data_IF_594448385988
#
_entry.id   IF_594448385988
#
_cell.length_a   1.000
_cell.length_b   1.000
_cell.length_c   1.000
_cell.angle_alpha   90.00
_cell.angle_beta   90.00
_cell.angle_gamma   90.00
#
_symmetry.space_group_name_H-M   'P 1'
#
loop_
_entity.id
_entity.type
_entity.pdbx_description
1 polymer ?
#
# COMPACT_ATOMS: atom_id res chain seq x y z
N UNK A 1 -25.91 8.03 -16.51
CA UNK A 1 -24.48 8.33 -17.57
C UNK A 1 -23.20 7.46 -16.73
N UNK A 2 -22.73 6.79 -17.50
CA UNK A 2 -21.83 5.80 -17.30
C UNK A 2 -20.34 6.22 -16.15
N UNK A 3 -20.11 6.36 -15.33
CA UNK A 3 -18.88 6.87 -14.65
C UNK A 3 -17.87 6.11 -15.22
N UNK A 4 -17.55 5.81 -16.20
CA UNK A 4 -16.52 5.04 -16.82
C UNK A 4 -16.01 5.72 -18.02
N UNK A 5 -14.85 6.54 -17.57
CA UNK A 5 -14.31 7.31 -18.68
C UNK A 5 -12.81 6.46 -19.00
N UNK A 6 -12.85 5.76 -19.59
CA UNK A 6 -12.24 4.65 -20.28
C UNK A 6 -12.88 3.40 -20.53
N UNK A 7 -12.89 3.10 -21.91
CA UNK A 7 -13.26 1.67 -22.69
C UNK A 7 -14.43 0.91 -22.63
N UNK A 8 -15.43 1.01 -21.22
CA UNK A 8 -16.19 -0.06 -21.43
C UNK A 8 -15.93 -0.97 -20.89
N UNK A 9 -16.80 -1.90 -20.75
CA UNK A 9 -16.68 -3.54 -19.82
C UNK A 9 -15.68 -4.56 -20.98
N UNK A 10 -15.70 -3.90 -22.30
CA UNK A 10 -15.11 -4.85 -22.99
C UNK A 10 -13.38 -4.59 -22.73
N UNK A 11 -12.97 -3.39 -22.62
CA UNK A 11 -11.76 -2.53 -22.13
C UNK A 11 -11.27 -2.86 -21.29
N UNK A 12 -11.72 -3.50 -19.50
CA UNK A 12 -11.64 -3.69 -18.53
C UNK A 12 -11.47 -5.17 -18.88
N UNK A 13 -11.44 -6.08 -19.50
CA UNK A 13 -11.56 -7.47 -19.89
C UNK A 13 -10.27 -7.38 -20.50
N UNK A 14 -9.93 -6.84 -21.29
CA UNK A 14 -8.63 -6.31 -22.52
C UNK A 14 -7.65 -6.39 -21.19
N UNK A 15 -7.56 -5.39 -20.22
CA UNK A 15 -6.92 -4.93 -19.36
C UNK A 15 -6.48 -5.98 -18.25
N UNK A 16 -6.98 -6.93 -18.31
CA UNK A 16 -7.37 -7.87 -17.08
C UNK A 16 -6.21 -8.79 -17.66
N UNK A 17 -4.53 -8.40 -16.90
CA UNK A 17 -3.39 -9.32 -16.84
C UNK A 17 -3.81 -10.58 -15.69
N UNK A 18 -4.01 -11.83 -16.71
CA UNK A 18 -3.40 -13.07 -15.76
C UNK A 18 -2.32 -13.38 -15.86
N UNK A 19 -1.28 -13.67 -16.73
CA UNK A 19 -0.44 -13.58 -16.74
C UNK A 19 0.56 -13.48 -16.10
N UNK A 20 0.73 -12.16 -15.58
CA UNK A 20 1.55 -11.31 -14.75
C UNK A 20 1.12 -11.54 -13.32
N UNK A 21 0.23 -12.12 -12.97
CA UNK A 21 -0.54 -12.10 -11.98
C UNK A 21 -0.09 -13.78 -12.07
N UNK A 22 -0.11 -14.78 -12.47
CA UNK A 22 0.25 -16.04 -12.20
C UNK A 22 1.76 -15.76 -11.95
N UNK A 23 2.50 -15.15 -13.04
CA UNK A 23 4.17 -15.31 -12.67
C UNK A 23 4.34 -14.77 -11.53
N UNK A 24 4.34 -13.65 -10.68
CA UNK A 24 4.34 -13.23 -9.26
C UNK A 24 3.96 -13.91 -8.52
N UNK A 25 2.74 -14.63 -8.47
CA UNK A 25 2.50 -15.44 -7.05
C UNK A 25 3.86 -16.83 -7.21
N UNK A 26 3.68 -17.35 -8.70
CA UNK A 26 4.04 -18.14 -8.93
C UNK A 26 6.07 -18.14 -8.25
N UNK A 27 6.48 -17.45 -8.83
CA UNK A 27 7.61 -16.54 -8.26
C UNK A 27 8.07 -16.03 -7.06
N UNK A 28 6.62 -15.76 -6.03
CA UNK A 28 7.21 -15.26 -4.47
C UNK A 28 6.63 -16.84 -4.02
N UNK A 29 6.05 -17.91 -4.32
CA UNK A 29 6.17 -19.32 -3.89
C UNK A 29 7.14 -19.91 -3.49
N UNK A 30 7.81 -19.87 -4.90
CA UNK A 30 8.98 -20.73 -5.33
C UNK A 30 10.63 -19.80 -4.32
N UNK A 31 9.69 -18.57 -3.74
CA UNK A 31 11.04 -17.93 -2.96
C UNK A 31 12.11 -17.51 -4.12
N UNK A 32 11.71 -16.94 -5.35
CA UNK A 32 12.31 -16.70 -6.56
C UNK A 32 12.72 -14.89 -6.02
N UNK A 33 13.85 -14.15 -6.66
CA UNK A 33 13.99 -12.71 -7.15
C UNK A 33 13.11 -12.39 -7.87
N UNK A 34 11.23 -11.91 -6.84
CA UNK A 34 10.48 -11.74 -7.54
C UNK A 34 10.54 -9.82 -7.51
N UNK A 35 10.33 -9.22 -8.70
CA UNK A 35 10.58 -7.81 -8.84
C UNK A 35 9.07 -7.51 -9.50
N UNK A 36 8.02 -6.70 -8.60
CA UNK A 36 6.74 -6.02 -8.89
C UNK A 36 6.91 -4.51 -8.92
N UNK A 37 8.06 -3.63 -8.85
CA UNK A 37 8.16 -2.91 -8.83
C UNK A 37 9.42 -2.37 -9.69
N UNK A 38 9.35 -1.01 -10.62
CA UNK A 38 10.99 -1.17 -11.33
C UNK A 38 11.56 -0.67 -9.80
N UNK A 39 11.56 0.57 -9.01
CA UNK A 39 12.53 1.07 -7.96
C UNK A 39 12.82 -0.08 -6.88
N UNK A 40 12.87 -1.80 -6.92
CA UNK A 40 13.54 -2.63 -6.37
C UNK A 40 14.73 -3.17 -7.03
N UNK A 41 14.61 -2.84 -8.44
CA UNK A 41 15.73 -3.65 -9.56
C UNK A 41 17.09 -2.78 -8.85
N UNK A 42 17.52 -1.78 -8.74
CA UNK A 42 18.38 -0.96 -8.19
C UNK A 42 19.22 -1.89 -6.56
N UNK A 43 18.15 -1.77 -5.45
CA UNK A 43 18.68 -2.51 -4.43
C UNK A 43 18.79 -4.15 -4.68
N UNK A 44 18.04 -4.77 -5.61
CA UNK A 44 18.15 -6.22 -6.01
C UNK A 44 19.84 -6.14 -6.98
N UNK A 45 20.19 -5.48 -7.51
CA UNK A 45 21.40 -5.57 -8.03
C UNK A 45 22.67 -5.04 -7.16
N UNK A 46 22.45 -4.63 -6.37
CA UNK A 46 23.11 -4.40 -5.43
C UNK A 46 23.18 -5.39 -4.32
N UNK A 47 22.63 -5.78 -3.97
CA UNK A 47 22.03 -6.78 -3.20
C UNK A 47 22.77 -8.15 -3.59
N UNK A 48 22.42 -8.87 -5.21
CA UNK A 48 23.69 -9.65 -5.83
C UNK A 48 24.81 -9.25 -5.61
N UNK A 49 25.37 -8.15 -5.68
CA UNK A 49 26.67 -8.10 -5.76
C UNK A 49 27.30 -8.18 -4.60
N UNK A 50 27.04 -7.64 -3.82
CA UNK A 50 27.19 -7.78 -1.82
C UNK A 50 27.30 -9.66 -2.25
N UNK A 51 27.35 -10.61 -2.96
CA UNK A 51 26.76 -11.92 -2.27
C UNK A 51 25.70 -12.62 -1.79
N UNK A 52 24.22 -11.75 -2.08
CA UNK A 52 23.37 -12.23 -1.59
C UNK A 52 23.46 -11.95 0.13
N UNK A 53 23.28 -11.28 1.08
CA UNK A 53 23.30 -11.29 2.72
C UNK A 53 22.17 -11.77 2.84
N UNK A 54 21.52 -12.23 3.84
CA UNK A 54 20.20 -12.52 4.19
C UNK A 54 19.62 -12.65 3.50
N UNK A 55 19.71 -13.29 3.15
CA UNK A 55 18.78 -14.60 1.66
C UNK A 55 17.40 -14.04 1.78
N UNK A 56 16.74 -15.31 2.97
CA UNK A 56 15.54 -15.88 2.87
C UNK A 56 14.99 -14.62 3.46
N UNK A 57 15.20 -13.66 4.37
CA UNK A 57 14.38 -12.08 4.26
C UNK A 57 14.31 -11.05 3.49
N UNK A 58 15.58 -11.38 2.67
CA UNK A 58 15.43 -10.33 1.60
C UNK A 58 14.49 -11.16 0.40
N UNK A 59 14.94 -12.28 -0.16
CA UNK A 59 13.44 -12.75 -0.80
C UNK A 59 11.91 -12.86 0.13
N UNK A 60 11.84 -13.19 0.97
CA UNK A 60 10.74 -12.92 1.60
C UNK A 60 10.08 -11.22 1.83
N UNK A 61 10.73 -10.57 1.06
CA UNK A 61 10.56 -8.99 1.42
C UNK A 61 10.05 -8.78 0.48
N UNK A 62 10.58 -8.94 -1.03
CA UNK A 62 10.16 -9.21 -2.51
C UNK A 62 9.05 -10.05 -2.44
N UNK A 63 8.93 -11.54 -2.27
CA UNK A 63 7.71 -11.85 -2.15
C UNK A 63 6.45 -11.58 -1.51
N UNK A 64 6.34 -10.51 -0.19
CA UNK A 64 5.62 -10.02 0.83
C UNK A 64 4.76 -9.04 -0.76
N UNK A 65 6.33 -8.17 -1.28
CA UNK A 65 5.55 -7.46 -1.75
C UNK A 65 4.72 -7.50 -2.95
N UNK A 66 5.07 -8.93 -3.70
CA UNK A 66 4.35 -8.99 -4.68
C UNK A 66 3.02 -9.86 -4.52
N UNK A 67 3.03 -10.15 -3.09
CA UNK A 67 1.74 -10.97 -2.88
C UNK A 67 0.76 -9.55 -2.32
N UNK A 68 1.36 -8.66 -1.82
CA UNK A 68 0.83 -7.51 -1.65
C UNK A 68 -0.04 -6.99 -2.99
N UNK A 69 0.95 -6.63 -4.00
CA UNK A 69 0.31 -6.02 -5.06
C UNK A 69 -0.59 -7.02 -6.06
N UNK A 70 -0.07 -8.08 -5.78
CA UNK A 70 -1.62 -9.18 -6.54
C UNK A 70 -2.86 -9.26 -5.69
N UNK A 71 -3.07 -9.41 -4.55
CA UNK A 71 -3.82 -8.74 -3.36
C UNK A 71 -4.72 -7.22 -4.20
N UNK A 72 -4.07 -6.25 -4.12
CA UNK A 72 -4.29 -5.41 -4.36
C UNK A 72 -5.46 -5.38 -5.85
N UNK A 73 -4.44 -5.62 -6.69
CA UNK A 73 -5.06 -5.73 -8.05
C UNK A 73 -6.52 -6.61 -8.24
N UNK A 74 -6.33 -7.86 -7.52
CA UNK A 74 -7.38 -8.80 -7.36
C UNK A 74 -8.17 -7.83 -6.72
N UNK A 75 -8.32 -7.68 -5.67
CA UNK A 75 -9.48 -6.69 -5.08
C UNK A 75 -9.79 -5.14 -5.49
N UNK A 76 -9.27 -4.55 -6.40
CA UNK A 76 -10.01 -3.64 -7.59
C UNK A 76 -10.66 -4.11 -8.44
N UNK A 77 -10.27 -5.44 -8.91
CA UNK A 77 -11.07 -6.60 -9.87
C UNK A 77 -12.75 -6.35 -9.56
N UNK A 78 -12.32 -7.20 -7.56
CA UNK A 78 -13.80 -7.76 -7.46
C UNK A 78 -14.72 -6.62 -6.91
N UNK A 79 -14.14 -5.73 -7.27
CA UNK A 79 -14.65 -3.90 -6.52
C UNK A 79 -15.35 -3.60 -8.01
N UNK A 80 -14.73 -3.86 -9.00
CA UNK A 80 -15.47 -3.10 -10.22
C UNK A 80 -16.90 -4.06 -10.93
N UNK A 81 -16.73 -5.40 -10.47
CA UNK A 81 -17.28 -6.14 -10.66
C UNK A 81 -18.63 -6.54 -9.70
N UNK A 82 -18.37 -6.29 -8.72
CA UNK A 82 -19.55 -6.32 -7.67
C UNK A 82 -20.72 -5.17 -7.43
N UNK A 83 -19.97 -3.72 -8.50
CA UNK A 83 -20.98 -2.90 -8.58
C UNK A 83 -21.77 -2.11 -7.02
N UNK A 84 -20.33 -2.11 -6.28
CA UNK A 84 -20.23 -1.77 -5.14
C UNK A 84 -20.87 -2.76 -3.76
N UNK A 85 -21.19 -4.07 -4.02
CA UNK A 85 -21.46 -5.11 -3.26
C UNK A 85 -20.04 -5.87 -2.25
N UNK A 86 -18.82 -5.16 -2.82
CA UNK A 86 -17.75 -5.18 -2.29
C UNK A 86 -16.51 -3.94 -2.27
N UNK A 87 -16.07 -3.61 -1.11
CA UNK A 87 -15.66 -3.15 -0.77
C UNK A 87 -14.19 -3.62 -0.22
N UNK A 88 -12.45 -3.08 -0.43
CA UNK A 88 -11.51 -3.04 -0.03
C UNK A 88 -11.06 -2.18 0.87
N UNK A 89 -10.36 -2.45 2.13
CA UNK A 89 -9.82 -1.60 2.89
C UNK A 89 -8.01 -2.35 2.79
N UNK A 90 -6.94 -1.27 2.17
CA UNK A 90 -5.76 -2.22 1.83
C UNK A 90 -4.79 -0.82 2.29
N UNK A 91 -4.36 -1.03 3.25
CA UNK A 91 -3.19 -0.21 4.74
C UNK A 91 -2.12 -0.59 4.10
N UNK A 92 -1.33 0.33 3.91
CA UNK A 92 0.48 -0.30 3.84
C UNK A 92 1.10 0.91 5.13
N UNK A 93 1.66 0.27 6.37
CA UNK A 93 2.08 0.96 7.61
C UNK A 93 3.31 2.28 7.01
N UNK A 94 3.24 3.15 7.47
CA UNK A 94 3.59 4.52 7.46
C UNK A 94 4.79 4.78 8.64
N UNK A 95 3.97 5.00 9.57
CA UNK A 95 5.06 4.89 11.20
C UNK A 95 4.18 4.02 12.15
N UNK A 96 5.03 3.76 13.43
CA UNK A 96 4.96 3.55 14.59
C UNK A 96 4.50 4.80 15.17
N UNK A 97 3.16 4.60 16.38
CA UNK A 97 2.99 5.67 16.57
C UNK A 97 3.70 5.20 18.69
N UNK A 98 3.75 6.33 19.31
CA UNK A 98 4.17 5.86 20.81
C UNK A 98 3.13 4.39 21.78
N UNK A 99 1.82 5.42 21.37
CA UNK A 99 0.84 4.61 21.57
C UNK A 99 -0.34 4.94 21.25
N UNK A 100 -1.48 3.96 21.09
CA UNK A 100 -2.70 4.21 20.44
C UNK A 100 -4.04 5.34 21.12
N UNK A 101 -4.80 5.51 21.24
CA UNK A 101 -5.43 6.09 22.52
C UNK A 101 -5.48 6.45 23.88
N UNK A 102 -4.51 5.44 24.00
CA UNK A 102 -4.33 4.98 26.02
C UNK A 102 -3.42 4.34 25.68
N UNK A 103 -1.96 4.76 26.64
CA UNK A 103 -0.83 4.20 27.10
C UNK A 103 -0.48 2.91 27.00
N UNK A 104 -1.48 2.40 27.60
CA UNK A 104 -1.58 0.84 27.18
C UNK A 104 -1.91 -0.23 26.17
N UNK A 105 -2.25 0.91 25.24
CA UNK A 105 -2.61 0.42 23.77
C UNK A 105 -1.60 0.83 22.99
N UNK A 106 -0.37 -0.38 23.18
CA UNK A 106 0.80 -0.66 22.17
C UNK A 106 0.92 -1.76 22.09
N UNK A 107 1.53 -1.99 20.14
CA UNK A 107 1.89 -0.58 19.24
C UNK A 107 0.70 -0.71 18.85
N UNK A 108 0.46 1.19 18.12
CA UNK A 108 -0.32 1.62 17.37
C UNK A 108 0.44 2.03 16.42
N UNK A 109 -0.20 1.86 14.89
CA UNK A 109 0.63 2.31 13.56
C UNK A 109 -0.62 3.40 12.45
N UNK A 110 0.49 4.34 12.23
CA UNK A 110 -0.24 4.70 10.93
C UNK A 110 -0.22 4.28 9.55
N UNK A 111 -1.42 3.76 9.52
CA UNK A 111 -1.43 3.33 7.92
C UNK A 111 -2.24 4.04 6.98
N UNK A 112 -1.36 4.06 5.98
CA UNK A 112 -1.65 5.02 4.21
C UNK A 112 -2.73 3.93 3.44
N UNK A 113 -4.19 4.06 3.60
CA UNK A 113 -4.77 3.95 2.19
C UNK A 113 -4.53 4.45 0.67
N UNK A 114 -4.17 2.82 -0.05
CA UNK A 114 -4.18 3.24 -1.15
C UNK A 114 -5.49 3.34 -2.27
N UNK A 115 -6.29 3.93 -1.74
CA UNK A 115 -7.35 4.63 -2.82
C UNK A 115 -7.21 5.70 -2.71
N UNK A 116 -7.05 6.69 -1.44
CA UNK A 116 -6.55 7.84 -1.41
C UNK A 116 -5.85 8.55 -2.81
N UNK A 117 -6.09 9.30 -3.24
CA UNK A 117 -6.29 9.62 -4.93
C UNK A 117 -5.11 11.12 -3.95
N UNK A 118 -4.38 11.01 -4.28
CA UNK A 118 -3.16 12.58 -4.25
C UNK A 118 -3.43 13.69 -3.11
N UNK A 119 -4.62 12.96 -2.40
CA UNK A 119 -4.81 14.18 -1.45
C UNK A 119 -3.64 15.03 -0.96
N UNK A 120 -3.72 16.54 -0.82
CA UNK A 120 -2.63 17.09 -0.21
C UNK A 120 -2.31 17.39 1.19
N UNK A 121 -3.83 17.20 1.43
CA UNK A 121 -3.24 17.13 2.77
C UNK A 121 -3.53 16.00 3.85
N UNK A 122 -3.10 15.28 2.99
CA UNK A 122 -3.00 13.31 3.90
C UNK A 122 -2.05 13.39 4.62
N UNK A 123 -2.42 13.26 5.84
CA UNK A 123 -1.28 12.60 7.31
C UNK A 123 0.11 11.94 6.97
N UNK A 124 0.07 10.90 6.16
CA UNK A 124 0.97 10.73 5.74
C UNK A 124 2.14 11.02 4.75
N UNK A 125 1.82 12.00 4.29
CA UNK A 125 2.44 13.14 3.51
C UNK A 125 3.48 14.25 4.32
N UNK A 126 3.14 13.88 5.27
CA UNK A 126 3.57 15.21 6.20
C UNK A 126 5.21 14.72 7.35
N UNK A 127 5.95 15.95 6.86
CA UNK A 127 6.90 15.66 7.97
C UNK A 127 7.07 16.02 9.27
N UNK A 128 7.38 15.44 10.53
CA UNK A 128 7.68 16.29 11.35
C UNK A 128 8.99 16.51 11.68
N UNK A 129 8.88 18.00 11.76
CA UNK A 129 10.05 18.83 11.47
C UNK A 129 10.90 19.32 13.05
N UNK A 130 9.90 19.52 13.97
CA UNK A 130 10.15 19.27 14.95
C UNK A 130 9.36 18.71 16.55
N UNK A 131 9.80 18.63 17.14
CA UNK A 131 8.80 17.89 18.99
C UNK A 131 8.69 16.41 19.10
N UNK A 132 8.28 15.74 19.93
CA UNK A 132 8.43 14.74 20.11
C UNK A 132 7.63 13.73 18.87
N UNK A 133 7.96 12.39 18.68
CA UNK A 133 7.28 11.50 18.08
C UNK A 133 5.42 11.56 18.59
N UNK A 134 5.18 11.22 16.85
CA UNK A 134 3.26 11.58 17.31
C UNK A 134 2.56 9.94 17.89
N UNK A 135 1.77 10.62 18.71
CA UNK A 135 0.31 9.89 19.66
C UNK A 135 -0.27 9.41 18.53
N UNK A 136 -1.17 7.66 18.45
CA UNK A 136 -2.25 8.21 17.77
C UNK A 136 -2.93 9.21 18.14
N UNK A 137 -3.61 10.16 19.55
CA UNK A 137 -3.96 11.02 19.60
C UNK A 137 -4.34 12.25 18.79
N UNK A 138 -2.59 12.38 18.83
CA UNK A 138 -2.27 13.98 17.96
C UNK A 138 -2.38 13.90 16.57
N UNK A 139 -2.64 12.15 15.84
CA UNK A 139 -2.88 12.08 14.46
C UNK A 139 -4.27 12.47 14.64
N UNK A 140 -5.39 11.86 15.35
CA UNK A 140 -6.65 12.73 14.99
C UNK A 140 -6.90 13.59 15.30
N UNK A 141 -6.11 14.15 16.47
CA UNK A 141 -7.05 15.67 16.38
C UNK A 141 -6.16 16.87 15.09
N UNK A 142 -5.08 16.07 14.49
CA UNK A 142 -4.98 16.98 13.43
C UNK A 142 -5.52 16.53 12.36
N UNK A 143 -5.78 15.84 11.93
CA UNK A 143 -7.01 15.02 10.80
C UNK A 143 -8.05 15.87 11.23
N UNK A 144 -8.35 16.03 12.57
CA UNK A 144 -10.06 16.91 12.46
C UNK A 144 -10.16 18.41 12.39
N UNK A 145 -8.87 18.80 12.72
CA UNK A 145 -8.28 20.30 12.37
C UNK A 145 -8.42 20.36 10.97
N UNK A 146 -7.60 19.45 10.35
CA UNK A 146 -7.48 19.70 8.81
C UNK A 146 -9.14 19.98 8.36
N UNK A 147 -9.60 18.79 8.71
CA UNK A 147 -11.23 18.68 7.77
C UNK A 147 -11.70 19.83 8.45
N UNK A 148 -11.69 20.57 9.69
CA UNK A 148 -12.29 22.29 9.74
C UNK A 148 -11.51 23.15 9.18
N UNK A 149 -10.63 23.20 8.58
CA UNK A 149 -9.78 24.25 7.72
C UNK A 149 -10.03 24.34 6.43
N UNK A 150 -10.67 23.19 6.05
CA UNK A 150 -11.24 23.18 4.56
C UNK A 150 -12.29 23.80 4.41
N UNK A 151 -13.24 23.88 5.43
CA UNK A 151 -14.53 24.37 5.34
C UNK A 151 -14.40 26.28 5.23
N UNK A 152 -13.43 26.42 5.39
CA UNK A 152 -13.34 27.70 5.65
C UNK A 152 -12.55 28.12 4.12
#
# INVERSE_FOLDING_TARGET
TSPYVGGGREGVLEKTDMGGVALLRSSAKGRRITICDSNDRKKVLEWLKAGEPEREEFLNNLASKAEATVSRYCAISAEYHSGGLYESIFGKKVLECIYGENAYQNPASLFRNHKSKNYLLALHKWELVAGSPMSYNNFCDLDCRILYLRTL
#
